data_IF_681309966210
#
_entry.id   IF_681309966210
#
_cell.length_a   1.000
_cell.length_b   1.000
_cell.length_c   1.000
_cell.angle_alpha   90.00
_cell.angle_beta   90.00
_cell.angle_gamma   90.00
#
_symmetry.space_group_name_H-M   'P 1'
#
loop_
_entity.id
_entity.type
_entity.pdbx_description
1 polymer ?
#
# COMPACT_ATOMS: atom_id res chain seq x y z
N UNK A 1 -5.30 -14.41 19.58
CA UNK A 1 -5.97 -15.03 18.41
C UNK A 1 -5.87 -13.86 17.72
N UNK A 2 -6.06 -13.66 16.57
CA UNK A 2 -5.72 -12.85 15.76
C UNK A 2 -7.42 -12.12 15.93
N UNK A 3 -7.09 -10.81 16.34
CA UNK A 3 -8.32 -9.35 15.99
C UNK A 3 -8.86 -9.46 15.24
N UNK A 4 -9.92 -9.44 14.86
CA UNK A 4 -10.95 -9.08 13.74
C UNK A 4 -10.75 -7.90 12.91
N UNK A 5 -10.21 -8.09 11.19
CA UNK A 5 -10.07 -7.27 10.99
C UNK A 5 -11.60 -6.27 10.55
N UNK A 6 -11.78 -4.72 11.41
CA UNK A 6 -13.00 -3.81 11.71
C UNK A 6 -13.32 -3.73 9.94
N UNK A 7 -14.55 -3.87 9.33
CA UNK A 7 -14.92 -3.82 8.06
C UNK A 7 -14.52 -2.39 7.29
N UNK A 8 -14.09 -2.72 5.72
CA UNK A 8 -13.79 -1.56 5.51
C UNK A 8 -15.55 -0.35 5.18
N UNK A 9 -15.38 0.72 5.71
CA UNK A 9 -16.50 1.68 5.56
C UNK A 9 -17.24 1.82 4.06
N UNK A 10 -18.44 1.71 3.77
CA UNK A 10 -19.04 2.45 2.92
C UNK A 10 -19.13 3.43 3.11
N UNK A 11 -18.54 4.73 1.73
CA UNK A 11 -18.44 5.68 1.69
C UNK A 11 -20.24 6.24 0.92
N UNK A 12 -20.37 7.11 1.50
CA UNK A 12 -21.58 8.32 0.94
C UNK A 12 -21.39 9.41 0.63
N UNK A 13 -22.21 10.35 -0.17
CA UNK A 13 -22.22 11.81 -0.56
C UNK A 13 -20.72 12.22 -0.67
N UNK A 14 -20.58 13.38 -0.04
CA UNK A 14 -19.21 13.99 -0.13
C UNK A 14 -17.97 13.15 -0.31
N UNK A 15 -18.32 11.96 0.90
CA UNK A 15 -17.18 11.08 1.21
C UNK A 15 -16.83 10.46 -0.21
N UNK A 16 -18.09 9.93 -0.88
CA UNK A 16 -17.78 8.75 -1.75
C UNK A 16 -17.22 9.61 -3.05
N UNK A 17 -17.35 10.97 -3.12
CA UNK A 17 -17.01 11.75 -4.30
C UNK A 17 -15.70 12.52 -3.76
N UNK A 18 -15.17 12.72 -2.46
CA UNK A 18 -13.92 13.09 -2.36
C UNK A 18 -12.93 12.06 -2.86
N UNK A 19 -13.42 10.17 -2.59
CA UNK A 19 -12.49 9.51 -2.86
C UNK A 19 -12.25 9.40 -4.41
N UNK A 20 -13.49 8.90 -5.23
CA UNK A 20 -13.19 9.31 -6.77
C UNK A 20 -12.48 9.90 -7.38
N UNK A 21 -12.65 11.16 -6.70
CA UNK A 21 -11.22 12.00 -7.35
C UNK A 21 -9.72 12.04 -7.04
N UNK A 22 -9.89 11.46 -5.51
CA UNK A 22 -8.43 11.47 -5.34
C UNK A 22 -8.07 10.09 -6.00
N UNK A 23 -8.69 9.38 -6.30
CA UNK A 23 -8.36 7.84 -7.24
C UNK A 23 -8.04 8.34 -8.48
N UNK A 24 -8.22 9.03 -9.36
CA UNK A 24 -8.33 9.79 -10.76
C UNK A 24 -7.22 10.13 -10.70
N UNK A 25 -6.96 11.36 -9.70
CA UNK A 25 -5.96 12.59 -9.68
C UNK A 25 -4.48 11.90 -8.91
N UNK A 26 -4.83 10.40 -8.95
CA UNK A 26 -3.13 9.71 -8.27
C UNK A 26 -2.17 9.96 -9.16
N UNK A 27 -1.27 10.35 -9.55
CA UNK A 27 0.20 10.06 -10.45
C UNK A 27 0.20 8.35 -10.15
N UNK A 28 0.29 7.78 -11.43
CA UNK A 28 0.54 6.47 -11.45
C UNK A 28 1.77 6.07 -11.53
N UNK A 29 2.81 5.93 -11.05
CA UNK A 29 3.94 5.30 -10.83
C UNK A 29 4.40 5.03 -12.22
N UNK A 30 5.42 4.81 -13.13
CA UNK A 30 6.17 4.29 -14.01
C UNK A 30 6.57 3.16 -13.86
N UNK A 31 6.51 1.93 -14.97
CA UNK A 31 7.07 0.70 -15.01
C UNK A 31 7.54 0.21 -14.35
N UNK A 32 8.76 1.93 -14.36
CA UNK A 32 10.05 1.65 -14.04
C UNK A 32 10.42 2.00 -12.60
N UNK A 33 9.47 2.39 -12.06
CA UNK A 33 9.49 3.15 -10.90
C UNK A 33 9.11 2.34 -9.83
N UNK A 34 8.06 1.83 -10.35
CA UNK A 34 7.27 -0.04 -9.83
C UNK A 34 8.57 -1.00 -9.82
N UNK A 35 9.17 -1.37 -10.57
CA UNK A 35 10.09 -2.09 -10.17
C UNK A 35 11.42 -1.85 -9.45
N UNK A 36 11.58 -0.77 -9.02
CA UNK A 36 13.01 0.09 -8.60
C UNK A 36 11.76 0.04 -6.74
N UNK A 37 10.65 0.67 -6.60
CA UNK A 37 10.22 0.18 -5.64
C UNK A 37 9.99 -1.36 -4.88
N UNK A 38 9.62 -2.22 -5.90
CA UNK A 38 9.80 -3.99 -5.85
C UNK A 38 11.08 -3.92 -4.99
N UNK A 39 12.07 -3.91 -6.13
CA UNK A 39 13.46 -4.00 -5.41
C UNK A 39 14.00 -3.96 -4.05
N UNK A 40 13.59 -2.17 -3.71
CA UNK A 40 13.71 -1.95 -2.52
C UNK A 40 13.31 -2.52 -1.44
N UNK A 41 11.77 -3.22 -1.74
CA UNK A 41 10.98 -3.50 -0.71
C UNK A 41 11.43 -5.46 -0.31
N UNK A 42 11.65 -5.62 -1.63
CA UNK A 42 12.41 -7.35 -1.45
C UNK A 42 13.52 -6.94 -0.65
N UNK A 43 14.65 -6.13 -0.79
CA UNK A 43 15.54 -5.53 -0.22
C UNK A 43 15.68 -5.74 1.22
N UNK A 44 14.79 -4.61 1.78
CA UNK A 44 13.97 -4.34 3.39
C UNK A 44 13.82 -5.42 4.02
N UNK A 45 12.84 -6.55 3.05
CA UNK A 45 12.38 -7.73 3.76
C UNK A 45 13.45 -8.60 4.08
N UNK A 46 14.68 -8.71 3.18
CA UNK A 46 15.48 -9.46 3.18
C UNK A 46 16.22 -9.29 4.32
N UNK A 47 16.86 -8.31 4.44
CA UNK A 47 18.09 -7.58 5.97
C UNK A 47 17.10 -7.75 6.78
N UNK A 48 15.69 -7.58 7.20
CA UNK A 48 15.42 -7.75 8.74
C UNK A 48 14.96 -8.92 8.71
N UNK A 49 14.86 -10.06 8.00
CA UNK A 49 15.22 -11.55 8.17
C UNK A 49 16.01 -12.22 8.27
N UNK A 50 17.28 -11.95 7.99
CA UNK A 50 18.62 -11.64 8.01
C UNK A 50 19.19 -11.68 9.60
N UNK A 51 18.21 -10.10 9.54
CA UNK A 51 18.85 -9.75 11.26
C UNK A 51 18.31 -10.75 12.55
N UNK A 52 17.15 -11.11 12.13
CA UNK A 52 16.24 -11.62 13.02
C UNK A 52 16.55 -13.43 13.14
N UNK A 53 17.49 -13.55 12.63
CA UNK A 53 17.70 -15.37 12.21
C UNK A 53 19.57 -15.24 12.72
N UNK A 54 20.40 -14.18 13.38
CA UNK A 54 21.54 -14.40 13.64
C UNK A 54 21.32 -14.13 14.75
#
# INVERSE_FOLDING_TARGET
MARPIRETPILHGKDAIRFDKEMKQTERMSPEEREKNRKRAKKAFMDLFSENHT
#
